data_IF_578794215044
#
_entry.id   IF_578794215044
#
_cell.length_a   1.000
_cell.length_b   1.000
_cell.length_c   1.000
_cell.angle_alpha   90.00
_cell.angle_beta   90.00
_cell.angle_gamma   90.00
#
_symmetry.space_group_name_H-M   'P 1'
#
loop_
_entity.id
_entity.type
_entity.pdbx_description
1 polymer ?
#
# COMPACT_ATOMS: atom_id res chain seq x y z
N UNK A 1 23.93 -4.18 48.30
CA UNK A 1 24.91 -4.16 47.19
C UNK A 1 25.24 -5.35 46.78
N UNK A 2 24.94 -5.58 45.03
CA UNK A 2 25.54 -6.48 44.24
C UNK A 2 26.92 -6.01 43.49
N UNK A 3 27.89 -6.40 43.39
CA UNK A 3 28.95 -5.54 43.05
C UNK A 3 29.29 -6.70 41.90
N UNK A 4 30.28 -6.15 40.54
CA UNK A 4 30.36 -6.94 39.88
C UNK A 4 31.18 -8.04 39.61
N UNK A 5 31.37 -8.83 39.46
CA UNK A 5 32.49 -10.00 39.68
C UNK A 5 33.21 -9.82 38.46
N UNK A 6 33.93 -9.59 38.46
CA UNK A 6 35.27 -9.47 37.71
C UNK A 6 35.90 -10.53 37.71
N UNK A 7 35.41 -11.05 36.31
CA UNK A 7 36.13 -12.47 35.76
C UNK A 7 37.98 -12.14 35.81
N UNK A 8 38.41 -12.79 36.36
CA UNK A 8 39.68 -12.67 35.66
C UNK A 8 40.22 -14.41 35.03
N UNK A 9 40.07 -13.76 33.88
CA UNK A 9 40.59 -14.77 32.68
C UNK A 9 42.26 -14.95 32.57
N UNK A 10 41.93 -15.94 33.31
CA UNK A 10 43.93 -16.49 33.22
C UNK A 10 43.81 -16.88 32.15
N UNK A 11 44.27 -16.86 31.04
CA UNK A 11 44.98 -17.23 29.93
C UNK A 11 45.85 -18.64 29.83
N UNK A 12 45.05 -19.56 29.41
CA UNK A 12 45.07 -21.06 30.05
C UNK A 12 46.76 -21.22 28.94
N UNK A 13 48.20 -21.65 30.02
CA UNK A 13 49.35 -20.85 29.77
C UNK A 13 49.50 -22.69 28.33
N UNK A 14 48.57 -23.67 28.35
CA UNK A 14 48.79 -24.59 27.69
C UNK A 14 48.44 -24.32 26.31
N UNK A 15 48.03 -23.11 25.75
CA UNK A 15 47.55 -22.71 24.79
C UNK A 15 48.95 -22.49 23.63
N UNK A 16 49.07 -23.37 22.87
CA UNK A 16 50.33 -22.66 22.13
C UNK A 16 49.60 -21.87 20.88
N UNK A 17 50.88 -20.60 20.97
CA UNK A 17 51.05 -19.25 19.79
C UNK A 17 50.25 -20.14 18.64
N UNK A 18 50.53 -21.35 17.99
CA UNK A 18 49.56 -22.20 17.03
C UNK A 18 47.81 -22.01 16.85
N UNK A 19 47.78 -22.60 18.10
CA UNK A 19 46.21 -22.81 19.01
C UNK A 19 45.60 -21.60 18.69
N UNK A 20 46.41 -20.69 19.10
CA UNK A 20 45.76 -18.53 19.07
C UNK A 20 45.75 -18.26 17.60
N UNK A 21 46.02 -18.68 16.27
CA UNK A 21 46.71 -18.26 15.04
C UNK A 21 45.63 -19.03 14.57
N UNK A 22 45.43 -20.15 14.83
CA UNK A 22 43.94 -21.08 14.26
C UNK A 22 42.50 -20.53 15.00
N UNK A 23 42.45 -20.17 16.23
CA UNK A 23 41.26 -19.54 16.59
C UNK A 23 41.14 -18.29 15.64
N UNK A 24 42.09 -17.43 15.49
CA UNK A 24 41.83 -16.04 14.72
C UNK A 24 41.59 -15.96 13.71
N UNK A 25 42.22 -17.48 12.76
CA UNK A 25 41.75 -17.31 11.46
C UNK A 25 40.49 -17.85 10.97
N UNK A 26 40.11 -18.63 12.17
CA UNK A 26 38.82 -19.25 11.92
C UNK A 26 37.54 -17.92 12.09
N UNK A 27 37.87 -17.16 13.31
CA UNK A 27 37.16 -15.79 13.57
C UNK A 27 37.26 -15.63 12.76
N UNK A 28 38.07 -14.86 11.81
CA UNK A 28 38.33 -13.86 10.63
C UNK A 28 37.74 -14.70 9.19
N UNK A 29 37.29 -16.22 9.18
CA UNK A 29 36.68 -16.23 7.87
C UNK A 29 35.22 -16.10 8.50
N UNK A 30 34.47 -16.48 9.83
CA UNK A 30 33.76 -16.58 10.15
C UNK A 30 32.88 -14.86 10.11
N UNK A 31 33.74 -14.24 10.49
CA UNK A 31 33.42 -12.61 9.83
C UNK A 31 33.33 -12.36 8.63
N UNK A 32 34.46 -12.69 7.83
CA UNK A 32 33.97 -12.36 6.30
C UNK A 32 32.88 -12.96 5.87
N UNK A 33 32.43 -14.15 6.24
CA UNK A 33 31.60 -15.20 5.70
C UNK A 33 30.07 -14.33 6.36
N UNK A 34 30.08 -13.69 7.76
CA UNK A 34 28.91 -12.67 8.03
C UNK A 34 28.61 -11.34 6.99
N UNK A 35 30.05 -10.68 6.97
CA UNK A 35 29.80 -9.90 6.06
C UNK A 35 28.91 -10.07 4.52
N UNK A 36 29.65 -11.03 3.78
CA UNK A 36 29.49 -11.30 2.71
C UNK A 36 27.53 -11.71 2.64
N UNK A 37 27.00 -12.69 3.96
CA UNK A 37 25.64 -12.97 3.93
C UNK A 37 25.01 -11.25 4.38
N UNK A 38 25.17 -10.32 5.17
CA UNK A 38 24.47 -9.27 5.55
C UNK A 38 25.10 -8.23 4.65
N UNK A 39 25.55 -8.01 3.12
CA UNK A 39 25.75 -7.79 1.58
C UNK A 39 24.88 -8.40 1.14
N UNK A 40 25.05 -9.72 0.93
CA UNK A 40 23.87 -10.21 0.22
C UNK A 40 22.24 -10.25 0.86
N UNK A 41 22.16 -9.99 1.64
CA UNK A 41 20.77 -9.96 2.53
C UNK A 41 20.08 -8.41 2.15
N UNK A 42 21.50 -7.61 2.46
CA UNK A 42 21.04 -6.08 1.79
C UNK A 42 20.79 -5.76 -0.01
N UNK A 43 21.56 -6.44 0.10
CA UNK A 43 20.98 -6.48 -1.76
C UNK A 43 20.32 -7.04 -2.44
N UNK A 44 19.66 -8.31 -1.54
CA UNK A 44 18.06 -8.63 -2.25
C UNK A 44 17.06 -7.60 -1.79
N UNK A 45 17.40 -6.90 -0.47
CA UNK A 45 15.87 -5.86 0.01
C UNK A 45 15.86 -5.16 -1.13
N UNK A 46 17.08 -4.47 -1.07
CA UNK A 46 17.20 -3.68 -2.39
C UNK A 46 16.46 -3.46 -3.49
N UNK A 47 16.68 -4.95 -3.97
CA UNK A 47 16.14 -5.64 -5.31
C UNK A 47 14.76 -6.08 -5.19
N UNK A 48 14.73 -6.20 -3.88
CA UNK A 48 13.11 -6.33 -3.73
C UNK A 48 12.21 -5.14 -3.81
N UNK A 49 12.78 -4.13 -3.32
CA UNK A 49 12.07 -2.99 -2.92
C UNK A 49 12.12 -2.18 -4.35
N UNK A 50 13.06 -2.19 -5.48
CA UNK A 50 13.22 -1.89 -7.20
C UNK A 50 11.99 -2.14 -7.59
N UNK A 51 12.29 -3.97 -7.08
CA UNK A 51 10.80 -4.57 -7.85
C UNK A 51 9.64 -4.43 -8.06
N UNK A 52 9.46 -3.86 -6.93
CA UNK A 52 7.99 -3.15 -5.82
C UNK A 52 7.84 -1.90 -6.25
N UNK A 53 8.46 -1.23 -6.60
CA UNK A 53 8.08 0.35 -7.15
C UNK A 53 7.86 0.21 -8.51
N UNK A 54 8.64 -1.11 -9.51
CA UNK A 54 8.37 -1.55 -10.57
C UNK A 54 6.79 -1.89 -10.84
N UNK A 55 6.65 -2.57 -10.06
CA UNK A 55 5.33 -3.15 -10.08
C UNK A 55 4.52 -1.67 -9.55
N UNK A 56 4.50 -1.35 -9.11
CA UNK A 56 3.56 0.08 -8.32
C UNK A 56 3.24 1.11 -9.93
N UNK A 57 4.90 1.05 -10.18
CA UNK A 57 4.57 1.79 -11.61
C UNK A 57 3.60 1.61 -12.64
N UNK A 58 3.71 0.65 -13.21
CA UNK A 58 3.26 -0.14 -13.97
C UNK A 58 1.61 -0.30 -13.27
N UNK A 59 1.25 -0.52 -12.47
CA UNK A 59 -0.63 -0.34 -11.98
C UNK A 59 -0.87 0.96 -11.99
N UNK A 60 0.26 2.15 -11.28
CA UNK A 60 -0.11 3.48 -11.87
C UNK A 60 -0.74 3.64 -13.20
N UNK A 61 0.09 3.56 -14.07
CA UNK A 61 -0.24 3.28 -15.85
C UNK A 61 -0.94 2.80 -15.89
N UNK A 62 -1.63 1.29 -15.95
CA UNK A 62 -2.86 0.68 -15.91
C UNK A 62 -4.11 1.22 -15.76
N UNK A 63 -3.67 2.04 -14.77
CA UNK A 63 -4.96 2.98 -14.22
C UNK A 63 -4.92 4.44 -15.04
N UNK A 64 -4.19 5.01 -15.06
CA UNK A 64 -4.22 6.11 -16.22
C UNK A 64 -4.88 5.35 -17.61
N UNK A 65 -4.11 4.35 -18.33
CA UNK A 65 -5.02 3.66 -19.33
C UNK A 65 -6.12 3.18 -19.21
N UNK A 66 -6.51 2.98 -18.57
CA UNK A 66 -8.02 2.63 -18.10
C UNK A 66 -8.95 3.89 -18.09
N UNK A 67 -8.53 5.19 -16.85
CA UNK A 67 -9.39 6.49 -16.94
C UNK A 67 -9.35 7.02 -18.66
N UNK A 68 -8.24 6.74 -19.32
CA UNK A 68 -8.19 7.55 -20.86
C UNK A 68 -9.17 6.70 -21.66
N UNK A 69 -8.99 5.62 -21.23
CA UNK A 69 -10.14 4.64 -22.24
C UNK A 69 -11.97 4.86 -21.81
N UNK A 70 -12.02 4.67 -20.46
CA UNK A 70 -13.12 5.45 -20.27
C UNK A 70 -13.54 6.88 -20.96
N UNK A 71 -12.68 7.74 -20.53
CA UNK A 71 -12.81 9.41 -21.18
C UNK A 71 -13.46 8.97 -22.92
N UNK A 72 -12.60 8.31 -23.54
CA UNK A 72 -12.59 7.61 -24.81
C UNK A 72 -14.07 7.36 -25.05
N UNK A 73 -14.25 6.19 -24.53
CA UNK A 73 -16.06 6.02 -24.76
C UNK A 73 -16.76 7.34 -24.71
N UNK A 74 -16.65 7.79 -23.74
CA UNK A 74 -17.38 9.24 -23.18
C UNK A 74 -17.90 9.78 -24.36
N UNK A 75 -16.81 10.51 -24.72
CA UNK A 75 -16.64 11.24 -25.90
C UNK A 75 -16.98 10.71 -27.50
N UNK A 76 -16.34 9.21 -27.66
CA UNK A 76 -17.25 8.90 -28.46
C UNK A 76 -18.47 8.82 -28.58
N UNK A 77 -19.32 8.17 -27.10
CA UNK A 77 -20.67 8.29 -27.08
C UNK A 77 -21.19 9.96 -27.54
N UNK A 78 -20.86 10.86 -27.02
CA UNK A 78 -21.18 12.51 -27.17
C UNK A 78 -20.44 12.97 -28.81
N UNK A 79 -19.21 12.28 -29.48
CA UNK A 79 -19.15 13.47 -30.75
C UNK A 79 -19.13 12.06 -31.76
N UNK A 80 -19.37 11.21 -31.72
CA UNK A 80 -19.85 9.85 -32.82
C UNK A 80 -18.01 9.55 -33.27
N UNK A 81 -18.06 9.27 -34.76
CA UNK A 81 -16.44 9.02 -35.15
C UNK A 81 -15.61 10.04 -35.10
N UNK A 82 -15.43 11.35 -34.71
CA UNK A 82 -14.17 12.19 -34.71
C UNK A 82 -13.48 11.82 -33.62
N UNK A 83 -13.94 11.14 -32.99
CA UNK A 83 -12.90 10.58 -31.72
C UNK A 83 -12.38 9.33 -32.05
N UNK A 84 -11.07 9.39 -32.64
CA UNK A 84 -10.38 7.98 -33.26
C UNK A 84 -9.11 7.29 -32.44
N UNK A 85 -8.64 8.24 -31.12
CA UNK A 85 -7.44 8.00 -30.24
C UNK A 85 -7.45 6.67 -30.17
N UNK A 86 -6.54 5.70 -30.32
CA UNK A 86 -6.33 4.48 -29.41
C UNK A 86 -5.48 4.45 -28.10
N UNK A 87 -6.01 4.67 -27.25
CA UNK A 87 -5.12 4.46 -25.97
C UNK A 87 -3.99 3.36 -25.53
N UNK A 88 -3.33 3.39 -25.27
CA UNK A 88 -1.99 1.54 -25.20
C UNK A 88 -2.91 0.59 -23.92
N UNK A 89 -2.73 -0.08 -24.40
CA UNK A 89 -2.75 -1.40 -24.15
C UNK A 89 -2.39 -1.65 -22.56
N UNK A 90 -3.08 -2.11 -21.65
CA UNK A 90 -2.67 -2.44 -19.75
C UNK A 90 -1.64 -3.51 -19.63
N UNK A 91 -0.40 -3.72 -19.14
CA UNK A 91 0.17 -4.62 -19.12
C UNK A 91 -0.47 -5.57 -17.57
N UNK A 92 -0.40 -6.92 -18.29
CA UNK A 92 -0.67 -7.89 -17.14
C UNK A 92 0.53 -8.32 -16.18
N UNK A 93 0.94 -7.99 -15.48
CA UNK A 93 2.05 -8.31 -14.57
C UNK A 93 2.43 -9.76 -14.38
N UNK A 94 3.01 -10.44 -14.78
CA UNK A 94 3.50 -12.12 -14.58
C UNK A 94 5.23 -12.15 -14.39
N UNK A 95 5.68 -12.94 -14.80
CA UNK A 95 7.08 -13.33 -14.88
C UNK A 95 7.93 -11.87 -15.39
N UNK A 96 7.72 -11.07 -15.62
CA UNK A 96 8.38 -10.01 -16.16
C UNK A 96 9.54 -9.43 -15.47
N UNK A 97 11.01 -9.25 -15.69
CA UNK A 97 11.81 -8.70 -14.94
C UNK A 97 11.86 -7.38 -14.34
N UNK A 98 12.44 -6.46 -13.39
CA UNK A 98 12.72 -5.12 -12.91
C UNK A 98 12.53 -4.18 -14.02
N UNK A 99 13.53 -4.97 -15.01
CA UNK A 99 14.26 -3.93 -15.87
C UNK A 99 13.06 -3.88 -17.28
N UNK A 100 12.01 -4.92 -17.48
CA UNK A 100 11.39 -5.25 -18.17
C UNK A 100 10.52 -4.27 -18.18
N UNK A 101 9.81 -4.01 -16.66
CA UNK A 101 8.68 -3.05 -16.31
C UNK A 101 9.26 -1.87 -16.03
N UNK A 102 10.19 -1.36 -16.16
CA UNK A 102 10.83 -0.07 -16.15
C UNK A 102 10.46 -0.01 -17.43
N UNK A 103 11.24 -0.69 -18.28
CA UNK A 103 10.99 -0.35 -19.81
C UNK A 103 9.86 0.22 -20.76
N UNK A 104 8.36 -0.63 -19.92
CA UNK A 104 7.51 -1.02 -20.45
C UNK A 104 6.68 1.00 -19.55
N UNK A 105 7.26 1.36 -18.59
CA UNK A 105 6.51 1.98 -18.01
C UNK A 105 6.88 3.44 -18.46
N UNK A 106 8.34 3.60 -19.32
CA UNK A 106 8.80 4.34 -19.68
C UNK A 106 8.06 5.03 -21.32
N UNK A 107 7.77 3.48 -22.13
CA UNK A 107 7.35 3.68 -23.65
C UNK A 107 5.77 4.10 -23.27
N UNK A 108 5.40 3.72 -21.99
CA UNK A 108 3.88 3.63 -21.60
C UNK A 108 3.43 5.09 -21.47
N UNK A 109 4.53 5.80 -20.82
CA UNK A 109 4.05 7.09 -20.63
C UNK A 109 5.00 7.94 -21.87
N UNK A 110 4.99 7.42 -22.74
CA UNK A 110 5.29 8.46 -24.14
C UNK A 110 4.06 7.86 -24.53
N UNK A 111 3.48 6.84 -24.93
CA UNK A 111 2.08 6.80 -25.07
C UNK A 111 1.08 7.10 -25.01
N UNK A 112 1.00 7.20 -23.72
CA UNK A 112 -0.07 7.64 -22.43
C UNK A 112 -0.16 9.39 -23.13
N UNK A 113 0.88 10.20 -23.06
CA UNK A 113 1.35 11.39 -23.32
C UNK A 113 0.39 11.65 -24.98
N UNK A 114 0.94 11.13 -25.92
CA UNK A 114 0.60 11.31 -27.09
C UNK A 114 -1.11 11.11 -27.12
N UNK A 115 -1.44 9.73 -26.90
CA UNK A 115 -3.18 9.99 -27.20
C UNK A 115 -3.81 10.96 -25.88
N UNK A 116 -3.37 10.95 -25.16
CA UNK A 116 -4.26 12.55 -24.03
C UNK A 116 -4.38 13.67 -25.22
N UNK A 117 -2.79 13.97 -25.89
CA UNK A 117 -3.08 15.01 -26.43
C UNK A 117 -3.95 15.14 -27.56
N UNK A 118 -3.82 13.78 -28.52
CA UNK A 118 -4.57 13.24 -29.84
C UNK A 118 -5.92 13.37 -29.09
N UNK A 119 -6.69 12.89 -27.68
CA UNK A 119 -7.60 13.13 -27.89
C UNK A 119 -8.32 14.39 -27.59
N UNK A 120 -7.52 15.21 -26.64
CA UNK A 120 -7.97 16.35 -26.30
C UNK A 120 -7.98 17.13 -27.48
N UNK A 121 -6.94 17.27 -28.91
CA UNK A 121 -7.30 17.85 -29.83
C UNK A 121 -8.65 17.60 -30.44
N UNK A 122 -8.75 16.18 -30.50
CA UNK A 122 -10.17 16.01 -31.49
C UNK A 122 -11.02 16.21 -30.47
N UNK A 123 -11.44 16.20 -29.41
CA UNK A 123 -12.31 16.62 -28.79
C UNK A 123 -12.50 17.69 -28.24
N UNK A 124 -11.50 18.84 -28.61
CA UNK A 124 -11.54 20.32 -28.71
C UNK A 124 -12.13 20.74 -30.02
N UNK A 125 -11.88 20.16 -31.36
CA UNK A 125 -12.46 20.59 -32.32
C UNK A 125 -13.71 19.81 -33.01
N UNK A 126 -14.00 18.81 -32.51
CA UNK A 126 -15.66 18.29 -32.53
C UNK A 126 -16.51 19.53 -31.82
N UNK A 127 -15.97 19.84 -30.64
CA UNK A 127 -16.95 20.46 -29.87
C UNK A 127 -17.19 21.97 -30.30
N UNK A 128 -16.08 22.54 -30.57
CA UNK A 128 -15.71 24.00 -31.48
C UNK A 128 -16.48 23.57 -33.03
N UNK A 129 -16.86 22.75 -33.88
CA UNK A 129 -17.49 22.68 -34.56
C UNK A 129 -19.01 22.36 -34.46
N UNK A 130 -19.70 22.02 -33.49
CA UNK A 130 -20.56 21.44 -33.09
C UNK A 130 -20.54 23.26 -31.96
N UNK A 131 -20.04 24.08 -31.40
CA UNK A 131 -20.89 25.05 -30.57
C UNK A 131 -20.93 26.07 -32.21
N UNK A 132 -19.82 26.33 -33.48
CA UNK A 132 -20.08 27.50 -34.14
C UNK A 132 -21.27 27.01 -35.13
N UNK A 133 -21.30 25.64 -35.54
CA UNK A 133 -22.67 25.01 -36.10
C UNK A 133 -23.75 25.96 -35.77
N UNK A 134 -24.09 25.53 -34.92
CA UNK A 134 -25.51 26.09 -34.39
C UNK A 134 -25.51 27.92 -34.09
N UNK A 135 -24.63 28.30 -33.87
CA UNK A 135 -24.33 30.04 -34.12
C UNK A 135 -24.76 30.36 -35.18
N UNK A 136 -24.24 29.62 -36.61
CA UNK A 136 -24.41 29.97 -37.91
C UNK A 136 -25.71 29.67 -38.47
N UNK A 137 -26.37 28.93 -37.73
CA UNK A 137 -27.55 28.39 -38.17
C UNK A 137 -28.46 29.31 -37.52
N UNK A 138 -28.42 30.00 -36.15
CA UNK A 138 -29.61 30.88 -35.95
C UNK A 138 -29.31 32.45 -36.29
N UNK A 139 -27.95 33.04 -36.84
CA UNK A 139 -28.30 34.09 -37.62
C UNK A 139 -28.65 34.26 -38.63
N UNK A 140 -28.88 32.33 -39.50
CA UNK A 140 -29.22 32.63 -40.53
C UNK A 140 -30.91 32.97 -40.44
N UNK A 141 -31.64 32.01 -39.50
CA UNK A 141 -33.00 32.49 -38.98
C UNK A 141 -33.11 33.91 -38.72
N UNK A 142 -32.34 34.79 -38.07
CA UNK A 142 -32.69 35.11 -37.29
C UNK A 142 -32.48 36.86 -38.58
N UNK A 143 -32.55 36.68 -39.89
CA UNK A 143 -32.26 37.72 -40.92
C UNK A 143 -33.63 37.40 -41.81
N UNK A 144 -35.08 37.79 -41.79
CA UNK A 144 -35.33 38.65 -43.14
C UNK A 144 -36.94 39.59 -42.09
N UNK A 145 -36.34 40.45 -41.27
CA UNK A 145 -37.65 41.69 -41.29
C UNK A 145 -37.20 42.49 -41.92
N UNK A 146 -38.26 42.47 -42.81
CA UNK A 146 -38.47 43.64 -44.37
C UNK A 146 -37.69 45.02 -43.94
N UNK A 147 -36.53 45.08 -44.52
CA UNK A 147 -36.22 46.73 -44.19
C UNK A 147 -36.80 47.58 -44.41
N UNK A 148 -38.36 47.57 -45.69
CA UNK A 148 -38.98 48.47 -45.47
C UNK A 148 -39.92 48.83 -44.56
N UNK A 149 -40.41 48.13 -43.32
CA UNK A 149 -41.36 48.50 -42.31
C UNK A 149 -41.01 48.71 -41.23
N UNK A 150 -38.75 48.99 -41.05
CA UNK A 150 -38.42 49.66 -39.84
C UNK A 150 -37.64 51.13 -39.88
N UNK A 151 -37.68 51.48 -41.10
CA UNK A 151 -37.15 52.93 -41.36
C UNK A 151 -37.89 53.48 -42.08
N UNK A 152 -39.54 53.80 -42.15
CA UNK A 152 -40.01 54.88 -43.01
C UNK A 152 -39.86 56.15 -41.52
N UNK A 153 -39.04 56.38 -40.74
CA UNK A 153 -39.22 57.53 -40.47
C UNK A 153 -37.13 57.67 -39.14
N UNK A 154 -36.40 57.64 -39.86
CA UNK A 154 -35.31 58.23 -38.96
C UNK A 154 -33.55 58.98 -39.67
N UNK A 155 -33.16 60.12 -40.02
CA UNK A 155 -32.09 60.48 -40.87
C UNK A 155 -30.89 59.75 -40.28
N UNK A 156 -29.65 59.81 -41.39
CA UNK A 156 -28.38 59.17 -41.03
C UNK A 156 -27.81 59.55 -40.31
N UNK A 157 -27.05 58.54 -39.78
CA UNK A 157 -25.52 59.16 -39.57
C UNK A 157 -24.53 57.96 -40.71
N UNK A 158 -24.01 58.81 -41.51
CA UNK A 158 -22.83 58.22 -42.55
C UNK A 158 -21.87 57.95 -41.26
N UNK A 159 -20.93 57.09 -41.28
CA UNK A 159 -20.01 56.16 -40.17
C UNK A 159 -20.23 54.78 -40.32
N UNK A 160 -21.12 53.91 -40.36
CA UNK A 160 -21.33 52.63 -40.02
C UNK A 160 -20.49 51.30 -41.00
N UNK A 161 -20.01 51.69 -41.86
CA UNK A 161 -19.38 50.49 -42.89
C UNK A 161 -17.91 49.61 -42.17
N UNK A 162 -17.40 50.51 -41.43
CA UNK A 162 -16.30 49.78 -40.59
C UNK A 162 -16.53 48.71 -39.65
N UNK A 163 -17.68 48.67 -39.10
CA UNK A 163 -17.96 48.01 -37.76
C UNK A 163 -18.16 46.59 -37.81
N UNK A 164 -18.84 46.21 -38.94
CA UNK A 164 -19.05 44.41 -39.22
C UNK A 164 -17.91 43.76 -39.72
N UNK A 165 -17.00 44.19 -40.08
CA UNK A 165 -15.77 43.26 -40.22
C UNK A 165 -14.86 43.13 -39.24
N UNK A 166 -14.30 44.92 -38.57
CA UNK A 166 -14.14 44.13 -36.76
C UNK A 166 -14.70 43.06 -36.08
N UNK A 167 -16.31 43.69 -36.12
CA UNK A 167 -16.92 42.43 -35.57
C UNK A 167 -16.93 41.32 -35.45
N UNK A 168 -16.98 40.95 -37.20
CA UNK A 168 -16.12 39.12 -37.51
C UNK A 168 -14.51 39.04 -37.20
N UNK A 169 -14.17 39.84 -37.39
CA UNK A 169 -12.61 39.57 -37.12
C UNK A 169 -12.41 39.27 -35.68
N UNK A 170 -12.96 39.97 -34.64
CA UNK A 170 -12.82 39.87 -33.40
C UNK A 170 -13.71 38.69 -33.06
N UNK A 171 -14.48 37.80 -33.65
CA UNK A 171 -15.74 36.81 -33.20
C UNK A 171 -14.34 35.81 -33.91
N UNK A 172 -14.04 35.10 -35.05
CA UNK A 172 -12.94 34.73 -35.21
C UNK A 172 -11.69 34.66 -34.09
N UNK A 173 -11.30 35.48 -33.70
CA UNK A 173 -10.46 35.57 -32.41
C UNK A 173 -10.80 35.32 -31.45
N UNK A 174 -12.05 35.27 -30.64
CA UNK A 174 -13.02 34.71 -29.71
C UNK A 174 -12.75 32.84 -29.97
N UNK A 175 -13.27 32.81 -31.02
CA UNK A 175 -13.27 31.32 -31.35
C UNK A 175 -12.33 30.36 -31.92
N UNK A 176 -11.25 31.10 -32.35
CA UNK A 176 -9.60 30.71 -32.31
C UNK A 176 -8.99 30.69 -30.79
N UNK A 177 -9.49 31.18 -29.91
CA UNK A 177 -8.97 31.47 -28.47
C UNK A 177 -9.67 30.61 -28.07
N UNK A 178 -11.08 30.34 -27.64
CA UNK A 178 -12.07 28.98 -26.89
C UNK A 178 -11.04 28.00 -27.80
N UNK A 179 -11.44 27.86 -28.70
CA UNK A 179 -10.74 26.58 -29.42
C UNK A 179 -9.26 25.97 -28.51
N UNK A 180 -8.24 26.69 -28.31
CA UNK A 180 -6.77 26.62 -28.02
C UNK A 180 -7.40 26.73 -25.94
N UNK A 181 -8.25 26.97 -25.58
CA UNK A 181 -8.05 27.17 -24.38
C UNK A 181 -8.59 25.86 -23.89
N UNK A 182 -9.94 25.14 -24.82
CA UNK A 182 -10.33 23.81 -24.68
C UNK A 182 -10.05 22.43 -24.76
N UNK A 183 -8.62 23.07 -25.83
CA UNK A 183 -7.60 21.98 -26.23
C UNK A 183 -6.63 21.53 -25.00
N UNK A 184 -6.91 22.45 -23.69
CA UNK A 184 -6.14 22.21 -22.83
C UNK A 184 -6.78 21.60 -21.20
N UNK A 185 -8.18 21.24 -21.70
CA UNK A 185 -8.62 20.33 -21.03
C UNK A 185 -8.75 19.14 -21.20
N UNK A 186 -8.27 18.25 -19.63
CA UNK A 186 -7.39 17.31 -19.82
C UNK A 186 -8.65 16.31 -19.77
N UNK A 187 -8.38 15.04 -20.81
CA UNK A 187 -9.66 14.98 -21.30
C UNK A 187 -10.56 13.52 -19.51
N UNK A 188 -9.86 12.96 -18.74
CA UNK A 188 -9.97 12.27 -17.43
C UNK A 188 -10.70 13.38 -16.32
N UNK A 189 -10.82 14.87 -16.78
CA UNK A 189 -11.85 15.93 -15.99
C UNK A 189 -13.14 15.34 -16.10
N UNK A 190 -13.44 14.63 -14.67
CA UNK A 190 -14.89 14.69 -14.78
C UNK A 190 -16.12 15.14 -15.28
N UNK A 191 -16.81 14.45 -15.53
CA UNK A 191 -18.20 14.92 -16.38
C UNK A 191 -18.54 16.45 -16.14
N UNK A 192 -18.64 16.62 -14.41
CA UNK A 192 -19.16 17.89 -14.04
C UNK A 192 -18.62 19.06 -14.29
N UNK A 193 -17.43 19.22 -14.45
CA UNK A 193 -16.35 20.11 -14.42
C UNK A 193 -16.02 20.27 -16.22
N UNK A 194 -16.17 19.18 -16.83
CA UNK A 194 -16.55 19.47 -18.02
C UNK A 194 -17.38 19.95 -18.59
N UNK A 195 -18.66 19.79 -18.46
CA UNK A 195 -19.75 20.36 -18.73
C UNK A 195 -19.88 21.94 -18.38
N UNK A 196 -19.14 22.23 -16.89
CA UNK A 196 -19.71 23.47 -16.16
C UNK A 196 -18.14 24.61 -17.11
N UNK A 197 -17.37 23.88 -17.98
CA UNK A 197 -16.08 24.76 -18.88
C UNK A 197 -16.86 24.90 -20.24
N UNK A 198 -17.39 23.74 -21.12
CA UNK A 198 -18.51 23.98 -22.30
C UNK A 198 -19.27 25.16 -21.92
N UNK A 199 -20.24 24.76 -21.18
CA UNK A 199 -21.48 26.16 -20.94
C UNK A 199 -20.95 27.54 -20.19
N UNK A 200 -19.40 27.96 -19.90
CA UNK A 200 -19.08 28.85 -20.17
C UNK A 200 -18.26 29.53 -21.78
N UNK A 201 -17.99 28.40 -22.31
CA UNK A 201 -17.49 28.33 -23.69
C UNK A 201 -18.68 28.43 -24.85
N UNK A 202 -19.62 28.11 -24.92
CA UNK A 202 -21.10 28.51 -24.84
C UNK A 202 -22.02 29.71 -24.70
N UNK A 203 -21.55 30.23 -23.54
CA UNK A 203 -21.81 31.65 -23.48
C UNK A 203 -20.82 32.84 -23.89
N UNK A 204 -19.44 32.46 -24.14
CA UNK A 204 -18.62 33.12 -24.94
C UNK A 204 -18.91 33.69 -26.18
N UNK A 205 -19.35 32.14 -26.83
CA UNK A 205 -19.93 32.06 -28.33
C UNK A 205 -21.19 33.08 -28.55
N UNK A 206 -22.37 32.81 -27.73
CA UNK A 206 -23.08 33.45 -27.53
C UNK A 206 -23.43 35.15 -27.23
N UNK A 207 -22.38 35.13 -26.93
CA UNK A 207 -22.44 37.05 -26.15
C UNK A 207 -22.48 37.68 -27.60
N UNK A 208 -23.53 38.81 -27.03
CA UNK A 208 -23.99 39.49 -27.85
C UNK A 208 -23.12 40.93 -28.53
N UNK A 209 -21.78 41.31 -27.28
CA UNK A 209 -21.07 41.78 -27.23
C UNK A 209 -20.05 41.54 -27.38
N UNK A 210 -18.39 42.14 -27.92
CA UNK A 210 -17.20 41.38 -27.61
C UNK A 210 -16.87 41.42 -25.92
N UNK A 211 -17.25 42.76 -25.02
CA UNK A 211 -16.65 42.60 -23.82
C UNK A 211 -17.03 41.50 -22.98
N UNK A 212 -18.66 41.08 -23.15
CA UNK A 212 -19.29 40.10 -23.04
C UNK A 212 -18.27 39.37 -22.94
N UNK A 213 -18.11 38.53 -24.19
CA UNK A 213 -17.26 37.32 -24.94
C UNK A 213 -16.20 37.25 -24.16
N UNK A 214 -15.12 38.42 -24.06
CA UNK A 214 -14.25 38.45 -23.01
C UNK A 214 -14.04 38.18 -21.46
N UNK A 215 -15.00 38.38 -21.05
CA UNK A 215 -15.52 38.27 -19.81
C UNK A 215 -15.80 36.46 -19.61
N UNK A 216 -16.28 36.03 -20.46
CA UNK A 216 -16.83 35.20 -20.47
C UNK A 216 -15.77 33.86 -21.02
N UNK A 217 -14.94 34.26 -21.98
CA UNK A 217 -13.64 33.45 -21.59
C UNK A 217 -12.50 33.66 -20.84
N UNK A 218 -12.75 34.63 -20.45
CA UNK A 218 -11.76 34.42 -18.86
C UNK A 218 -12.85 33.20 -17.80
N UNK A 219 -13.95 33.46 -17.78
CA UNK A 219 -14.48 32.09 -16.97
C UNK A 219 -14.52 31.17 -17.36
N UNK A 220 -14.29 30.76 -18.51
CA UNK A 220 -13.75 29.42 -20.04
C UNK A 220 -12.40 28.99 -19.36
N UNK A 221 -11.78 29.94 -18.89
CA UNK A 221 -10.22 29.86 -18.44
C UNK A 221 -10.21 29.30 -17.36
N UNK A 222 -10.83 30.21 -16.52
CA UNK A 222 -10.60 29.66 -15.16
C UNK A 222 -11.42 28.16 -14.98
N UNK A 223 -12.62 28.03 -15.31
CA UNK A 223 -13.56 26.79 -14.84
C UNK A 223 -12.06 25.41 -15.94
N UNK A 224 -11.39 25.80 -17.00
CA UNK A 224 -10.31 24.56 -17.60
C UNK A 224 -9.63 24.30 -16.37
N UNK A 225 -8.77 25.52 -15.64
CA UNK A 225 -8.16 25.41 -14.96
C UNK A 225 -8.73 24.65 -13.70
N UNK A 226 -9.38 25.13 -13.02
CA UNK A 226 -10.21 23.99 -12.13
C UNK A 226 -10.14 22.83 -12.38
N UNK A 227 -10.77 22.38 -13.23
CA UNK A 227 -11.73 20.72 -14.06
C UNK A 227 -10.14 20.06 -14.07
N UNK A 228 -8.81 20.98 -14.74
CA UNK A 228 -7.68 20.45 -15.01
C UNK A 228 -6.87 20.06 -13.40
N UNK A 229 -6.97 21.19 -12.61
CA UNK A 229 -6.56 20.42 -11.02
C UNK A 229 -7.19 20.00 -10.44
N UNK A 230 -8.87 19.35 -10.51
CA UNK A 230 -9.17 18.24 -10.40
C UNK A 230 -9.11 17.30 -10.52
N UNK A 231 -8.63 16.74 -11.72
CA UNK A 231 -8.35 15.88 -12.54
C UNK A 231 -6.38 15.80 -12.46
N UNK A 232 -5.61 16.05 -11.89
CA UNK A 232 -4.36 15.89 -11.57
C UNK A 232 -4.42 15.73 -10.13
N UNK A 233 -5.63 16.08 -9.28
CA UNK A 233 -6.00 15.75 -7.39
C UNK A 233 -6.02 14.25 -7.64
N UNK A 234 -7.31 14.20 -8.73
CA UNK A 234 -7.68 12.42 -9.49
C UNK A 234 -6.89 11.48 -9.12
N UNK A 235 -5.71 11.93 -9.98
CA UNK A 235 -4.84 11.08 -10.69
C UNK A 235 -3.76 11.27 -9.18
N UNK A 236 -3.13 11.98 -8.99
CA UNK A 236 -2.49 11.90 -7.38
C UNK A 236 -3.27 10.75 -6.04
N UNK A 237 -4.49 10.98 -6.13
CA UNK A 237 -4.95 10.59 -5.19
C UNK A 237 -5.20 8.64 -5.79
N UNK A 238 -5.25 8.78 -7.04
CA UNK A 238 -5.06 6.99 -7.70
C UNK A 238 -3.85 6.76 -7.08
N UNK A 239 -2.99 7.24 -7.50
CA UNK A 239 -0.93 6.77 -7.31
C UNK A 239 -1.15 6.68 -5.96
N UNK A 240 -1.81 7.17 -4.88
CA UNK A 240 -1.60 7.35 -3.38
C UNK A 240 -2.43 5.58 -3.31
N UNK A 241 -3.16 5.49 -3.62
CA UNK A 241 -4.38 4.87 -3.72
C UNK A 241 -3.69 3.18 -4.03
N UNK A 242 -2.97 2.94 -5.18
CA UNK A 242 -2.16 2.13 -5.92
C UNK A 242 -1.14 2.07 -4.68
N UNK A 243 -0.48 2.51 -4.10
CA UNK A 243 0.43 2.86 -3.03
C UNK A 243 -0.41 1.85 -1.95
N UNK A 244 -1.17 2.49 -1.11
CA UNK A 244 -1.94 1.41 -0.01
C UNK A 244 -2.55 0.06 -0.25
N UNK A 245 -2.76 -0.37 -1.60
CA UNK A 245 -3.40 -1.11 -2.34
C UNK A 245 -1.84 -2.69 -2.32
N UNK A 246 -1.01 -2.18 -2.59
CA UNK A 246 -0.26 -2.79 -2.26
C UNK A 246 0.36 -3.59 -1.41
N UNK A 247 0.41 -2.08 -0.09
CA UNK A 247 0.70 -2.31 1.35
C UNK A 247 -0.14 -3.23 2.20
N UNK A 248 -1.34 -3.69 1.52
CA UNK A 248 -2.35 -4.19 1.89
C UNK A 248 -2.64 -5.64 1.36
N UNK A 249 -1.70 -5.92 0.83
CA UNK A 249 -2.03 -6.98 -0.81
C UNK A 249 -2.06 -8.45 0.44
N UNK A 250 -0.89 -8.92 1.33
CA UNK A 250 -0.77 -9.77 2.03
C UNK A 250 -2.01 -10.36 3.27
N UNK A 251 -2.07 -8.90 3.40
CA UNK A 251 -3.66 -8.71 4.62
C UNK A 251 -4.71 -9.80 4.25
N UNK A 252 -5.11 -10.35 4.93
CA UNK A 252 -6.45 -11.05 4.40
C UNK A 252 -7.21 -11.15 5.55
N UNK A 253 -8.11 -9.71 6.16
CA UNK A 253 -8.63 -9.96 6.89
C UNK A 253 -10.00 -8.97 6.33
N UNK A 254 -11.45 -9.42 6.94
CA UNK A 254 -12.56 -8.57 6.09
C UNK A 254 -12.36 -7.47 6.14
N UNK A 255 -11.53 -6.17 7.13
CA UNK A 255 -12.23 -5.31 7.03
C UNK A 255 -11.02 -4.82 6.48
N UNK A 256 -9.78 -5.34 6.10
CA UNK A 256 -9.10 -4.68 4.63
C UNK A 256 -9.39 -5.18 3.97
N UNK A 257 -10.37 -6.29 3.39
CA UNK A 257 -11.53 -6.34 2.12
C UNK A 257 -11.72 -4.99 1.88
N UNK A 258 -12.66 -4.52 2.95
CA UNK A 258 -13.51 -3.28 2.74
C UNK A 258 -13.02 -2.13 2.45
N UNK A 259 -11.48 -2.01 3.64
CA UNK A 259 -10.57 -0.86 2.45
C UNK A 259 -10.39 -0.91 1.07
N UNK A 260 -9.84 -2.11 0.55
CA UNK A 260 -9.28 -2.34 -0.64
C UNK A 260 -10.68 -2.24 -1.79
N UNK A 261 -11.75 -2.58 -1.29
CA UNK A 261 -12.90 -2.12 -2.23
C UNK A 261 -12.49 -0.76 -2.26
N UNK A 262 -13.26 0.21 -1.26
CA UNK A 262 -13.00 1.36 -1.31
C UNK A 262 -11.44 1.79 -2.10
N UNK A 263 -10.45 1.55 -1.54
CA UNK A 263 -9.48 2.05 -2.59
C UNK A 263 -9.56 1.80 -3.91
N UNK A 264 -9.58 0.66 -4.48
CA UNK A 264 -10.11 0.25 -5.68
C UNK A 264 -11.12 1.32 -6.75
N UNK A 265 -12.08 1.67 -6.22
CA UNK A 265 -12.89 2.68 -6.41
C UNK A 265 -12.25 4.13 -6.64
N UNK A 266 -11.16 4.40 -5.58
CA UNK A 266 -10.50 5.66 -5.81
C UNK A 266 -9.87 5.86 -7.30
N UNK A 267 -8.93 4.46 -7.65
CA UNK A 267 -8.15 4.07 -8.63
C UNK A 267 -8.87 4.20 -9.57
N UNK A 268 -9.87 3.70 -9.91
CA UNK A 268 -11.35 4.05 -10.91
C UNK A 268 -11.57 5.20 -11.43
N UNK A 269 -11.10 6.48 -10.30
CA UNK A 269 -12.03 7.63 -10.37
C UNK A 269 -13.25 8.16 -10.02
N UNK A 270 -13.92 7.01 -9.56
CA UNK A 270 -15.13 6.99 -8.96
C UNK A 270 -15.37 7.22 -7.45
N UNK A 271 -14.23 7.73 -6.95
CA UNK A 271 -14.31 8.12 -5.34
C UNK A 271 -12.99 8.70 -5.14
N UNK A 272 -12.97 10.62 -4.73
CA UNK A 272 -11.74 11.11 -4.09
C UNK A 272 -11.47 10.06 -2.72
N UNK A 273 -10.28 10.25 -2.90
CA UNK A 273 -9.48 9.56 -1.56
C UNK A 273 -9.63 10.85 -0.40
N UNK A 274 -10.73 10.49 0.34
CA UNK A 274 -11.10 11.30 1.33
C UNK A 274 -10.22 11.06 2.53
N UNK A 275 -9.99 11.96 3.59
CA UNK A 275 -9.46 11.76 5.01
C UNK A 275 -9.73 10.61 5.60
N UNK A 276 -11.55 10.51 6.13
CA UNK A 276 -11.69 9.13 6.83
C UNK A 276 -11.33 7.95 6.25
N UNK A 277 -11.16 8.15 4.83
CA UNK A 277 -10.70 6.60 4.13
C UNK A 277 -8.93 6.39 4.56
N UNK A 278 -8.07 7.87 4.58
CA UNK A 278 -7.00 7.66 4.55
C UNK A 278 -6.70 7.41 5.97
N UNK A 279 -7.37 7.69 6.91
CA UNK A 279 -7.10 7.16 8.49
C UNK A 279 -7.60 5.71 8.51
N UNK A 280 -8.46 5.31 8.25
CA UNK A 280 -9.25 3.66 8.19
C UNK A 280 -8.08 3.00 7.09
N UNK A 281 -7.50 3.35 6.13
CA UNK A 281 -6.27 2.95 5.59
C UNK A 281 -4.45 2.86 6.41
N UNK A 282 -4.79 3.70 7.45
CA UNK A 282 -3.60 3.97 8.06
C UNK A 282 -3.95 3.21 9.49
N UNK A 283 -4.97 2.44 10.16
CA UNK A 283 -5.55 1.59 11.05
C UNK A 283 -4.99 0.24 10.19
N UNK A 284 -5.73 0.19 9.50
CA UNK A 284 -5.23 -1.13 8.86
C UNK A 284 -3.76 -1.50 8.34
N UNK A 285 -3.07 -0.30 8.09
CA UNK A 285 -1.53 -0.89 8.19
C UNK A 285 -1.19 -0.87 9.59
N UNK A 286 -1.07 -0.44 10.12
CA UNK A 286 -0.83 -0.59 11.93
C UNK A 286 -0.96 -1.41 12.54
N UNK A 287 -2.22 -1.96 12.00
CA UNK A 287 -2.79 -3.30 12.42
C UNK A 287 -1.65 -4.78 11.69
N UNK A 288 -1.28 -4.74 10.47
CA UNK A 288 -0.86 -5.34 9.75
C UNK A 288 0.69 -5.50 10.13
N UNK A 289 0.87 -4.21 10.41
CA UNK A 289 2.61 -3.94 10.54
C UNK A 289 2.96 -4.98 12.15
N UNK A 290 1.63 -4.51 13.23
CA UNK A 290 2.05 -5.13 14.47
C UNK A 290 1.90 -6.84 14.38
N UNK A 291 1.07 -6.65 13.52
CA UNK A 291 0.85 -8.61 13.12
C UNK A 291 2.05 -9.27 12.72
N UNK A 292 2.71 -8.20 11.39
CA UNK A 292 3.93 -8.90 10.82
C UNK A 292 5.37 -8.82 11.98
N UNK A 293 5.25 -7.81 12.83
CA UNK A 293 6.29 -7.48 13.98
C UNK A 293 5.99 -9.11 15.35
N UNK A 294 4.60 -9.15 14.96
CA UNK A 294 4.46 -10.11 16.02
C UNK A 294 4.83 -12.00 15.86
N UNK A 295 4.59 -12.13 14.81
CA UNK A 295 5.04 -13.11 13.86
C UNK A 295 6.05 -13.22 13.21
N UNK A 296 7.09 -11.94 13.34
CA UNK A 296 8.63 -12.46 13.23
C UNK A 296 9.02 -12.50 14.54
N UNK A 297 8.92 -12.14 15.89
CA UNK A 297 9.29 -12.40 17.08
C UNK A 297 9.26 -13.48 17.64
N UNK A 298 7.91 -14.42 17.36
CA UNK A 298 7.54 -15.70 17.35
C UNK A 298 8.36 -16.57 16.43
N UNK A 299 7.94 -16.33 15.02
CA UNK A 299 9.30 -17.07 14.55
C UNK A 299 11.01 -17.20 15.35
N UNK A 300 11.25 -16.24 15.40
CA UNK A 300 12.39 -16.10 15.75
C UNK A 300 13.07 -16.44 17.05
N UNK A 301 12.48 -16.45 17.62
CA UNK A 301 11.98 -16.94 19.14
C UNK A 301 11.90 -18.16 19.02
N UNK A 302 10.99 -19.08 17.98
CA UNK A 302 10.80 -20.73 18.06
C UNK A 302 12.06 -21.49 17.31
N UNK A 303 12.85 -20.08 16.20
CA UNK A 303 13.65 -21.14 15.62
C UNK A 303 15.40 -21.30 16.37
N UNK A 304 14.98 -19.71 16.88
CA UNK A 304 16.69 -19.86 17.88
C UNK A 304 16.19 -21.41 19.39
N UNK A 305 15.47 -21.47 19.68
CA UNK A 305 15.00 -22.54 20.63
C UNK A 305 15.20 -23.49 20.13
N UNK A 306 14.22 -23.98 18.73
CA UNK A 306 14.45 -25.08 17.44
C UNK A 306 16.37 -25.41 17.74
N UNK A 307 17.18 -24.55 17.85
CA UNK A 307 18.32 -24.46 17.48
C UNK A 307 19.37 -24.64 18.68
N UNK A 308 18.26 -24.79 19.90
CA UNK A 308 18.88 -25.05 21.19
C UNK A 308 18.63 -26.22 21.82
N UNK A 309 18.26 -26.93 20.61
CA UNK A 309 17.26 -28.34 21.25
C UNK A 309 16.37 -28.56 22.00
N UNK A 310 15.33 -27.55 21.96
CA UNK A 310 13.89 -27.35 22.47
C UNK A 310 13.21 -27.74 21.44
N UNK A 311 12.00 -28.88 21.68
CA UNK A 311 10.97 -28.82 20.79
C UNK A 311 9.85 -27.79 21.53
N UNK A 312 9.38 -27.37 20.58
CA UNK A 312 8.30 -26.80 20.32
C UNK A 312 6.87 -27.35 20.54
N UNK A 313 5.92 -27.27 21.43
CA UNK A 313 4.85 -28.57 21.33
C UNK A 313 3.64 -27.97 20.29
N UNK A 314 3.04 -28.83 20.13
CA UNK A 314 2.32 -28.51 18.92
C UNK A 314 0.65 -27.78 19.91
N UNK A 315 0.84 -26.74 18.91
CA UNK A 315 -0.19 -25.28 19.63
C UNK A 315 0.39 -23.91 19.42
N UNK A 316 1.37 -24.50 18.81
CA UNK A 316 2.29 -23.15 18.21
C UNK A 316 2.01 -22.62 16.47
N UNK A 317 1.23 -23.58 16.02
CA UNK A 317 0.30 -22.76 14.33
C UNK A 317 -0.60 -22.22 14.38
N UNK A 318 -1.20 -22.12 15.66
CA UNK A 318 -2.96 -21.29 16.12
C UNK A 318 -2.48 -20.46 16.89
N UNK A 319 -1.97 -19.24 17.42
CA UNK A 319 -1.50 -18.52 18.29
C UNK A 319 -2.77 -17.70 18.27
N UNK A 320 -4.32 -17.95 18.53
CA UNK A 320 -5.04 -17.03 18.77
C UNK A 320 -4.78 -16.67 20.28
N UNK A 321 -4.54 -15.93 20.19
CA UNK A 321 -3.52 -15.09 21.72
C UNK A 321 -4.84 -14.79 22.95
N UNK A 322 -5.33 -16.44 23.45
CA UNK A 322 -6.31 -15.77 24.51
C UNK A 322 -5.77 -16.75 25.37
N UNK A 323 -4.30 -17.10 25.34
CA UNK A 323 -3.66 -17.95 27.21
C UNK A 323 -2.19 -18.10 26.38
N UNK A 324 -1.21 -17.91 25.55
CA UNK A 324 0.19 -17.31 25.46
C UNK A 324 0.90 -17.88 25.65
N UNK A 325 0.98 -19.66 26.56
CA UNK A 325 2.16 -20.36 27.11
C UNK A 325 2.63 -21.42 26.03
N UNK A 326 3.66 -21.33 25.71
CA UNK A 326 4.44 -22.24 24.81
C UNK A 326 4.99 -23.03 25.93
N UNK A 327 4.91 -24.66 25.84
CA UNK A 327 5.50 -25.72 26.51
C UNK A 327 6.69 -25.67 25.63
N UNK A 328 7.90 -25.87 26.20
CA UNK A 328 9.22 -26.27 25.61
C UNK A 328 9.35 -27.87 26.29
N UNK A 329 10.24 -28.31 25.95
CA UNK A 329 10.44 -29.70 25.92
C UNK A 329 12.07 -29.99 25.73
N UNK A 330 12.81 -31.07 26.21
CA UNK A 330 13.72 -30.92 25.46
C UNK A 330 13.99 -33.11 25.67
N UNK A 331 14.66 -33.45 25.14
CA UNK A 331 14.38 -35.42 24.63
C UNK A 331 15.38 -35.55 25.74
N UNK A 332 16.93 -34.69 26.36
CA UNK A 332 16.82 -34.67 27.83
C UNK A 332 16.77 -34.61 28.96
N UNK A 333 15.10 -34.17 29.03
CA UNK A 333 14.54 -33.38 29.71
C UNK A 333 12.93 -34.23 30.38
N UNK A 334 12.90 -35.74 30.23
CA UNK A 334 11.59 -36.33 30.31
C UNK A 334 10.61 -35.97 31.34
N UNK A 335 10.72 -35.11 32.57
CA UNK A 335 10.12 -34.54 33.77
C UNK A 335 10.21 -33.35 34.36
N UNK A 336 10.58 -32.62 33.06
CA UNK A 336 10.92 -31.71 33.03
C UNK A 336 10.69 -30.52 31.66
N UNK A 337 10.16 -29.45 32.00
CA UNK A 337 9.47 -28.42 30.93
C UNK A 337 10.10 -26.77 31.09
N UNK A 338 10.04 -26.08 29.76
CA UNK A 338 9.95 -24.73 29.98
C UNK A 338 8.81 -23.90 29.80
N UNK A 339 7.96 -23.36 30.64
CA UNK A 339 6.73 -22.86 30.14
C UNK A 339 7.11 -21.38 30.03
N UNK A 340 6.94 -20.59 28.48
CA UNK A 340 7.17 -19.04 27.56
C UNK A 340 6.19 -18.37 27.85
N UNK A 341 5.78 -17.63 28.32
CA UNK A 341 4.78 -16.80 27.79
C UNK A 341 5.53 -15.39 27.34
N UNK A 342 4.66 -15.46 25.76
CA UNK A 342 4.80 -14.00 25.22
C UNK A 342 3.72 -13.04 25.07
N UNK A 343 3.55 -11.97 26.18
CA UNK A 343 2.55 -10.91 26.09
C UNK A 343 2.08 -10.74 24.67
N UNK A 344 0.85 -10.14 24.99
CA UNK A 344 0.15 -10.02 23.78
C UNK A 344 0.82 -8.57 22.89
N UNK A 345 0.63 -8.08 23.65
CA UNK A 345 1.45 -6.91 23.16
C UNK A 345 2.93 -7.08 22.99
N UNK A 346 4.06 -7.99 22.38
CA UNK A 346 5.02 -8.71 22.06
C UNK A 346 6.19 -8.24 22.94
N UNK A 347 5.90 -7.44 24.26
CA UNK A 347 7.36 -6.52 25.04
C UNK A 347 7.70 -7.65 26.25
N UNK A 348 7.22 -8.53 26.32
CA UNK A 348 7.52 -9.25 27.65
C UNK A 348 7.76 -10.88 27.46
N UNK A 349 8.72 -11.60 27.69
CA UNK A 349 9.12 -12.61 27.78
C UNK A 349 8.93 -13.00 28.80
N UNK A 350 8.04 -14.15 29.61
CA UNK A 350 8.25 -14.77 30.78
C UNK A 350 8.35 -15.86 30.59
N UNK A 351 9.31 -16.73 31.24
CA UNK A 351 9.61 -18.02 31.54
C UNK A 351 9.57 -18.68 32.76
N UNK A 352 9.52 -20.08 33.30
CA UNK A 352 9.80 -20.87 34.43
C UNK A 352 10.04 -21.92 33.74
N UNK A 353 11.11 -22.94 34.65
CA UNK A 353 11.01 -24.43 34.50
C UNK A 353 9.52 -24.97 35.11
N UNK A 354 9.00 -25.92 34.72
CA UNK A 354 7.88 -26.64 35.97
C UNK A 354 8.31 -27.92 35.41
N UNK A 355 8.05 -28.65 35.90
CA UNK A 355 8.27 -30.63 36.36
C UNK A 355 6.68 -31.30 35.61
N UNK A 356 6.96 -32.00 34.91
CA UNK A 356 5.84 -32.62 34.18
C UNK A 356 5.39 -33.84 34.79
N UNK A 357 6.27 -34.63 35.57
CA UNK A 357 6.23 -35.58 36.59
C UNK A 357 6.07 -35.77 37.86
N UNK A 358 4.88 -35.83 38.67
CA UNK A 358 5.08 -35.75 40.35
C UNK A 358 6.40 -36.80 40.69
N UNK A 359 7.34 -36.32 41.68
CA UNK A 359 8.31 -37.00 41.78
C UNK A 359 8.31 -36.81 43.71
N UNK A 360 8.70 -38.05 44.59
CA UNK A 360 8.67 -37.54 45.85
C UNK A 360 9.86 -37.86 46.13
N UNK A 361 11.15 -36.72 46.54
CA UNK A 361 12.24 -36.98 47.12
C UNK A 361 13.20 -35.85 47.72
N UNK A 362 14.23 -35.46 48.26
CA UNK A 362 15.48 -34.58 48.67
C UNK A 362 16.05 -34.67 47.07
N UNK A 363 16.28 -35.97 45.72
CA UNK A 363 16.50 -35.87 44.96
C UNK A 363 16.40 -35.35 43.31
N UNK A 364 14.68 -34.74 43.75
CA UNK A 364 13.82 -34.28 42.66
C UNK A 364 14.09 -32.59 43.18
N UNK A 365 14.22 -32.29 43.99
CA UNK A 365 15.23 -30.88 44.27
C UNK A 365 16.49 -30.50 44.02
N UNK A 366 17.04 -31.55 43.86
CA UNK A 366 18.58 -31.05 43.30
C UNK A 366 18.32 -31.26 41.93
N UNK A 367 17.60 -32.18 41.40
CA UNK A 367 17.27 -32.16 39.84
C UNK A 367 16.73 -31.29 39.34
N UNK A 368 15.93 -30.17 39.71
CA UNK A 368 15.21 -29.07 39.75
C UNK A 368 16.19 -28.14 39.99
N UNK A 369 17.03 -27.69 40.35
CA UNK A 369 18.06 -27.02 40.70
C UNK A 369 18.99 -27.04 39.34
N UNK A 370 19.67 -27.93 39.19
CA UNK A 370 20.20 -28.52 37.35
C UNK A 370 19.68 -28.10 36.60
N UNK A 371 18.00 -28.45 36.27
CA UNK A 371 17.64 -28.12 35.09
C UNK A 371 17.17 -26.58 35.12
N UNK A 372 17.15 -25.29 36.34
CA UNK A 372 17.10 -24.53 36.19
C UNK A 372 18.14 -23.62 36.00
N UNK A 373 19.71 -24.48 36.19
CA UNK A 373 21.15 -23.95 36.29
C UNK A 373 21.15 -23.69 34.74
N UNK A 374 20.37 -25.02 34.41
CA UNK A 374 20.80 -25.31 32.74
C UNK A 374 19.87 -24.45 31.90
N UNK A 375 18.97 -24.31 32.01
CA UNK A 375 17.63 -23.06 31.41
C UNK A 375 18.48 -21.73 31.38
N UNK A 376 19.03 -21.46 32.42
CA UNK A 376 19.95 -19.87 32.70
C UNK A 376 20.60 -19.81 32.05
N UNK A 377 21.29 -20.88 31.55
CA UNK A 377 22.62 -21.21 30.30
C UNK A 377 22.00 -20.95 28.87
N UNK A 378 21.48 -21.91 28.82
CA UNK A 378 20.26 -21.81 27.47
C UNK A 378 19.42 -20.71 27.44
N UNK A 379 19.40 -19.74 28.29
CA UNK A 379 18.85 -18.30 27.94
C UNK A 379 19.55 -17.75 27.59
N UNK A 380 21.32 -17.63 28.23
CA UNK A 380 21.89 -16.31 27.63
C UNK A 380 21.93 -17.10 26.14
N UNK A 381 22.35 -17.98 25.76
CA UNK A 381 22.36 -18.21 24.81
C UNK A 381 21.22 -17.87 24.14
N UNK A 382 19.76 -18.16 24.10
CA UNK A 382 19.30 -17.53 23.17
C UNK A 382 19.08 -16.11 23.26
N UNK A 383 19.71 -15.30 24.15
CA UNK A 383 19.71 -14.24 24.30
C UNK A 383 20.49 -13.09 22.87
N UNK A 384 21.63 -14.37 23.55
CA UNK A 384 22.50 -13.86 21.84
C UNK A 384 22.90 -13.99 20.86
N UNK A 385 21.18 -15.22 20.70
CA UNK A 385 21.10 -15.50 19.28
C UNK A 385 19.79 -14.58 18.62
N UNK A 386 19.09 -14.33 19.64
CA UNK A 386 17.93 -13.18 19.68
C UNK A 386 18.26 -11.59 19.34
N UNK A 387 19.87 -11.70 20.06
CA UNK A 387 20.54 -9.85 19.33
C UNK A 387 21.11 -10.09 17.93
N UNK A 388 21.56 -10.98 17.95
CA UNK A 388 21.65 -11.89 16.49
C UNK A 388 20.84 -11.27 15.25
N UNK A 389 19.72 -11.85 15.52
CA UNK A 389 18.24 -11.64 14.72
C UNK A 389 17.78 -10.26 15.18
N UNK A 390 18.62 -9.32 15.60
CA UNK A 390 18.33 -7.48 15.73
C UNK A 390 16.92 -7.79 16.64
N UNK A 391 16.28 -8.66 17.52
CA UNK A 391 15.71 -8.64 18.81
C UNK A 391 16.65 -8.36 19.86
N UNK A 392 16.62 -7.72 20.65
CA UNK A 392 17.46 -7.03 21.98
C UNK A 392 16.39 -7.32 22.81
N UNK A 393 16.74 -8.02 24.32
CA UNK A 393 16.30 -8.16 25.41
C UNK A 393 16.89 -7.91 26.41
N UNK A 394 16.03 -7.28 27.21
CA UNK A 394 16.63 -6.66 28.31
C UNK A 394 16.14 -7.29 30.03
N UNK A 395 16.68 -7.81 30.78
CA UNK A 395 16.18 -9.10 31.96
C UNK A 395 16.05 -8.04 33.24
N UNK A 396 14.31 -7.66 33.40
CA UNK A 396 13.79 -7.09 34.14
C UNK A 396 13.88 -8.07 35.45
N UNK A 397 13.76 -9.18 35.39
CA UNK A 397 13.38 -9.95 36.83
C UNK A 397 14.25 -11.35 36.55
N UNK A 398 15.20 -11.60 37.65
CA UNK A 398 15.74 -12.99 37.45
C UNK A 398 16.27 -13.46 38.51
N UNK A 399 15.39 -14.94 38.67
CA UNK A 399 15.47 -15.84 40.06
C UNK A 399 16.63 -16.85 40.39
N UNK A 400 17.57 -16.76 41.25
CA UNK A 400 18.53 -17.55 41.04
C UNK A 400 17.93 -19.12 40.94
N UNK A 401 18.92 -20.01 40.39
CA UNK A 401 17.94 -20.93 40.61
C UNK A 401 18.09 -21.80 42.13
N UNK A 402 17.16 -22.74 42.50
CA UNK A 402 16.44 -23.03 43.61
C UNK A 402 15.49 -22.20 44.55
N UNK A 403 16.02 -20.73 44.07
CA UNK A 403 15.35 -19.75 45.60
C UNK A 403 13.65 -19.55 45.46
N UNK A 404 12.60 -20.51 44.22
CA UNK A 404 11.49 -20.78 44.32
C UNK A 404 11.31 -21.77 43.73
N UNK A 405 10.60 -22.92 44.65
CA UNK A 405 10.08 -24.03 43.98
C UNK A 405 10.06 -24.23 42.77
N UNK A 406 10.31 -25.30 42.03
CA UNK A 406 9.44 -25.77 40.48
C UNK A 406 7.96 -25.91 40.75
N UNK A 407 6.83 -25.18 39.71
CA UNK A 407 6.06 -25.62 39.71
C UNK A 407 5.19 -27.43 39.10
N UNK A 408 4.70 -27.93 39.85
CA UNK A 408 4.31 -28.84 38.89
C UNK A 408 3.17 -28.96 38.24
N UNK A 409 3.11 -29.66 36.64
CA UNK A 409 2.29 -29.23 36.01
C UNK A 409 2.09 -30.14 35.28
N UNK A 410 1.07 -31.31 36.18
CA UNK A 410 0.62 -32.60 35.30
C UNK A 410 -0.57 -31.98 34.19
N UNK A 411 -0.12 -32.14 32.86
CA UNK A 411 -1.03 -32.41 31.91
C UNK A 411 -2.24 -33.00 32.19
N UNK A 412 -3.36 -32.35 31.99
CA UNK A 412 -4.54 -32.95 32.03
C UNK A 412 -4.96 -34.35 31.47
N UNK A 413 -5.13 -35.27 32.43
CA UNK A 413 -5.47 -36.18 31.50
C UNK A 413 -6.28 -36.38 30.63
N UNK A 414 -6.31 -37.11 29.13
CA UNK A 414 -6.99 -36.95 27.93
C UNK A 414 -7.94 -37.80 28.66
N UNK A 415 -9.38 -36.99 28.62
CA UNK A 415 -10.37 -37.33 29.22
C UNK A 415 -10.98 -38.62 28.25
N UNK A 416 -10.42 -39.88 28.59
CA UNK A 416 -11.11 -40.73 27.68
C UNK A 416 -12.52 -41.12 27.24
N UNK A 417 -12.89 -41.26 26.17
CA UNK A 417 -14.54 -41.04 25.23
C UNK A 417 -15.04 -42.12 26.37
N UNK A 418 -15.49 -41.98 27.80
CA UNK A 418 -16.48 -43.09 28.27
C UNK A 418 -17.34 -43.21 26.92
N UNK A 419 -17.83 -44.28 26.56
CA UNK A 419 -18.73 -44.78 25.66
C UNK A 419 -19.51 -44.79 26.15
N UNK A 420 -20.40 -43.62 25.69
CA UNK A 420 -21.84 -43.50 26.38
C UNK A 420 -22.79 -44.56 25.93
N UNK A 421 -23.41 -45.42 27.22
CA UNK A 421 -24.03 -46.63 26.87
C UNK A 421 -25.30 -46.78 26.03
N UNK A 422 -25.38 -46.97 25.19
CA UNK A 422 -26.72 -46.75 24.02
C UNK A 422 -27.91 -46.97 24.26
N UNK A 423 -28.53 -45.94 24.36
CA UNK A 423 -29.76 -45.65 24.54
C UNK A 423 -31.00 -46.98 23.54
N UNK A 424 -31.47 -48.33 24.64
CA UNK A 424 -31.97 -49.21 23.89
C UNK A 424 -33.39 -48.55 23.53
N UNK A 425 -33.91 -48.08 22.63
CA UNK A 425 -35.03 -47.99 21.67
C UNK A 425 -36.47 -49.10 22.11
N UNK A 426 -37.07 -48.58 23.30
CA UNK A 426 -38.88 -49.61 23.55
C UNK A 426 -39.51 -49.25 22.18
N UNK A 427 -39.86 -49.62 21.17
CA UNK A 427 -41.27 -50.34 21.22
C UNK A 427 -42.69 -50.02 21.75
N UNK A 428 -43.13 -48.84 21.52
CA UNK A 428 -44.71 -49.22 21.82
C UNK A 428 -45.67 -48.37 20.64
#
# INVERSE_FOLDING_TARGET
MSGPKCTTYQLDQSLTAEALRAAAQDAAVREATRRRQEAARDAALLAAAARDAAVRGVRTRNARITALSQSREDFREQYGAAIIVRPPEPLRIGTQSTAELEAWCAEADRALATAERELQEQTARAFATDLFADVTGRTAERRLVDAAELFADRSEPSGAVGSEHEDEAAREDVERTLTRVLSRLLPDCGTGHRADAQLAAVRAAEATTLDEARTWLTETRLRVQRANSAAEARRRDADEAIGFLQDLEHTRKADVDSVRALLAEVVAGRRALDEPLRRRVAGCRAAAEAEAEQQYVVNTVTDALTDLGYHVGQGFETLTVTDGTLRLSRSEWPEHAVNLVIDQQGGQMRTAVVRTAAGDGDDDAHLDVEREEQWCQDFHELRDRLAQAGLSTDVQVAVPPGQVPVPLVVAPVAASTRARPGYRERDR
#
